data_IF_879077627748
#
_entry.id   IF_879077627748
#
_cell.length_a   1.000
_cell.length_b   1.000
_cell.length_c   1.000
_cell.angle_alpha   90.00
_cell.angle_beta   90.00
_cell.angle_gamma   90.00
#
_symmetry.space_group_name_H-M   'P 1'
#
loop_
_entity.id
_entity.type
_entity.pdbx_description
1 polymer ?
#
# COMPACT_ATOMS: atom_id res chain seq x y z
N UNK A 1 3.24 -29.30 21.42
CA UNK A 1 4.24 -28.33 21.58
C UNK A 1 3.88 -27.11 22.21
N UNK A 2 4.89 -27.18 23.26
CA UNK A 2 4.38 -25.98 24.57
C UNK A 2 4.77 -24.76 23.57
N UNK A 3 4.50 -23.13 24.85
CA UNK A 3 4.77 -21.93 24.25
C UNK A 3 5.87 -22.12 23.52
N UNK A 4 6.90 -22.51 24.50
CA UNK A 4 8.28 -22.08 24.27
C UNK A 4 9.03 -22.85 23.00
N UNK A 5 8.46 -24.03 22.71
CA UNK A 5 8.53 -24.55 21.39
C UNK A 5 8.20 -23.82 20.52
N UNK A 6 7.01 -23.64 20.41
CA UNK A 6 6.32 -22.68 19.07
C UNK A 6 6.58 -21.23 18.99
N UNK A 7 6.93 -20.49 20.23
CA UNK A 7 8.44 -19.57 19.78
C UNK A 7 9.35 -19.57 19.29
N UNK A 8 10.35 -21.11 19.58
CA UNK A 8 11.85 -21.44 18.64
C UNK A 8 11.39 -21.75 17.47
N UNK A 9 10.46 -21.87 16.84
CA UNK A 9 9.76 -22.93 15.86
C UNK A 9 9.50 -21.15 14.80
N UNK A 10 8.53 -20.53 15.53
CA UNK A 10 8.75 -19.15 14.83
C UNK A 10 9.69 -18.40 14.82
N UNK A 11 11.33 -18.37 15.48
CA UNK A 11 12.31 -18.06 14.97
C UNK A 11 12.93 -18.49 14.13
N UNK A 12 13.26 -19.67 14.25
CA UNK A 12 13.67 -20.67 12.84
C UNK A 12 12.82 -20.43 11.45
N UNK A 13 11.72 -20.26 11.82
CA UNK A 13 11.01 -19.94 10.17
C UNK A 13 11.30 -18.18 9.77
N UNK A 14 10.81 -17.74 10.90
CA UNK A 14 11.59 -15.82 10.50
C UNK A 14 12.80 -15.66 10.00
N UNK A 15 13.83 -16.85 10.70
CA UNK A 15 14.58 -16.32 10.44
C UNK A 15 15.68 -17.14 8.92
N UNK A 16 14.69 -18.34 8.20
CA UNK A 16 14.63 -18.84 6.86
C UNK A 16 13.68 -18.09 5.71
N UNK A 17 12.71 -16.94 6.43
CA UNK A 17 11.85 -16.75 5.12
C UNK A 17 13.25 -15.91 4.42
N UNK A 18 12.97 -16.21 3.30
CA UNK A 18 14.47 -14.91 2.06
C UNK A 18 13.17 -14.77 0.50
N UNK A 19 13.53 -14.13 0.43
CA UNK A 19 12.81 -13.27 -1.01
C UNK A 19 13.99 -13.14 -1.50
N UNK A 20 14.51 -13.47 -3.60
CA UNK A 20 15.18 -13.04 -4.09
C UNK A 20 14.42 -12.03 -4.70
N UNK A 21 15.24 -10.63 -5.16
CA UNK A 21 15.00 -9.71 -6.00
C UNK A 21 14.35 -10.06 -7.30
N UNK A 22 14.68 -11.28 -7.95
CA UNK A 22 13.63 -12.10 -9.14
C UNK A 22 12.09 -12.54 -8.56
N UNK A 23 12.04 -13.05 -6.98
CA UNK A 23 10.71 -13.31 -6.74
C UNK A 23 10.11 -12.07 -5.95
N UNK A 24 11.07 -10.90 -5.67
CA UNK A 24 10.16 -10.09 -5.57
C UNK A 24 9.40 -9.31 -7.26
N UNK A 25 10.35 -8.92 -8.19
CA UNK A 25 9.70 -8.73 -9.12
C UNK A 25 8.52 -9.35 -9.84
N UNK A 26 8.42 -10.27 -9.43
CA UNK A 26 7.22 -12.07 -9.70
C UNK A 26 6.34 -11.50 -9.17
N UNK A 27 6.63 -11.25 -8.11
CA UNK A 27 5.11 -11.13 -7.18
C UNK A 27 4.88 -9.72 -7.29
N UNK A 28 5.25 -8.97 -8.10
CA UNK A 28 4.82 -7.41 -8.24
C UNK A 28 4.33 -7.84 -9.68
N UNK A 29 4.40 -8.16 -10.48
CA UNK A 29 4.31 -8.56 -12.01
C UNK A 29 2.84 -9.17 -11.86
N UNK A 30 3.01 -10.60 -11.63
CA UNK A 30 1.62 -11.31 -11.11
C UNK A 30 0.50 -10.83 -10.15
N UNK A 31 0.87 -9.66 -9.41
CA UNK A 31 -0.37 -9.16 -8.34
C UNK A 31 -0.35 -7.64 -8.86
N UNK A 32 -0.11 -6.79 -10.14
CA UNK A 32 -0.40 -6.07 -10.99
C UNK A 32 -2.11 -5.39 -10.70
N UNK A 33 -2.70 -6.90 -10.64
CA UNK A 33 -4.56 -6.38 -10.40
C UNK A 33 -5.21 -6.50 -9.05
N UNK A 34 -4.05 -6.29 -8.17
CA UNK A 34 -4.21 -5.83 -6.55
C UNK A 34 -5.54 -6.74 -5.96
N UNK A 35 -6.14 -5.64 -5.56
CA UNK A 35 -7.85 -6.23 -4.67
C UNK A 35 -8.67 -7.09 -6.28
N UNK A 36 -8.60 -7.14 -7.30
CA UNK A 36 -8.65 -8.19 -7.87
C UNK A 36 -7.99 -9.23 -8.52
N UNK A 37 -6.97 -9.92 -7.79
CA UNK A 37 -6.23 -10.92 -7.62
C UNK A 37 -6.15 -11.62 -6.44
N UNK A 38 -6.27 -12.99 -6.31
CA UNK A 38 -6.47 -14.13 -5.23
C UNK A 38 -5.01 -13.53 -4.77
N UNK A 39 -3.72 -14.00 -5.81
CA UNK A 39 -2.31 -14.42 -5.39
C UNK A 39 -2.13 -12.79 -4.01
N UNK A 40 -3.03 -12.01 -5.04
CA UNK A 40 -2.13 -10.58 -3.97
C UNK A 40 -2.75 -10.49 -2.99
N UNK A 41 -3.73 -11.34 -2.31
CA UNK A 41 -4.30 -11.20 -1.10
C UNK A 41 -3.30 -12.16 -0.07
N UNK A 42 -3.10 -13.67 -1.04
CA UNK A 42 -1.92 -14.68 -0.25
C UNK A 42 -0.67 -14.24 -0.42
N UNK A 43 -0.32 -13.14 -1.20
CA UNK A 43 0.87 -12.90 -0.88
C UNK A 43 1.22 -11.61 0.14
N UNK A 44 -0.29 -11.06 0.76
CA UNK A 44 0.12 -10.22 1.86
C UNK A 44 -0.08 -11.16 3.36
N UNK A 45 -0.66 -12.06 3.22
CA UNK A 45 -1.03 -12.90 4.50
C UNK A 45 0.67 -13.04 5.17
N UNK A 46 0.49 -13.02 6.40
CA UNK A 46 1.89 -12.97 7.15
C UNK A 46 2.71 -12.06 6.85
N UNK A 47 2.44 -10.66 5.90
CA UNK A 47 3.06 -9.80 6.05
C UNK A 47 3.25 -8.03 6.63
N UNK A 48 3.55 -7.56 6.72
CA UNK A 48 3.08 -6.48 7.88
C UNK A 48 3.28 -5.52 6.56
N UNK A 49 1.89 -4.94 5.92
CA UNK A 49 1.91 -3.76 4.52
C UNK A 49 2.06 -2.54 5.13
N UNK A 50 2.05 -2.09 4.19
CA UNK A 50 2.49 -0.67 4.54
C UNK A 50 0.99 0.16 5.03
N UNK A 51 -0.32 -0.19 4.79
CA UNK A 51 -1.42 0.30 5.75
C UNK A 51 -1.48 -0.49 7.32
N UNK A 52 -0.82 -0.92 7.39
CA UNK A 52 -0.97 -1.68 8.83
C UNK A 52 0.30 -1.68 9.47
N UNK A 53 1.56 -1.24 8.47
CA UNK A 53 2.78 -0.86 9.39
C UNK A 53 2.65 0.16 10.43
N UNK A 54 1.92 1.35 10.59
CA UNK A 54 1.49 2.11 12.32
C UNK A 54 1.15 1.52 12.82
N UNK A 55 0.10 0.48 12.35
CA UNK A 55 -0.92 -0.36 14.16
C UNK A 55 0.41 -1.41 14.65
N UNK A 56 1.37 -1.67 13.50
CA UNK A 56 2.57 -2.49 13.87
C UNK A 56 3.76 -2.21 14.55
N UNK A 57 3.47 -0.56 14.07
CA UNK A 57 4.95 0.06 14.94
C UNK A 57 4.24 0.48 16.70
N UNK A 58 2.91 0.66 16.76
CA UNK A 58 2.50 1.43 18.05
C UNK A 58 2.12 0.22 19.11
N UNK A 59 1.73 -1.32 18.32
CA UNK A 59 1.72 -2.31 19.47
C UNK A 59 2.37 -2.64 20.66
N UNK A 60 2.20 -2.60 21.45
CA UNK A 60 3.02 -3.32 22.89
C UNK A 60 3.12 -4.92 22.41
N UNK A 61 4.64 -4.80 22.47
CA UNK A 61 4.71 -6.51 22.19
C UNK A 61 4.31 -7.56 23.42
N UNK A 62 4.12 -6.77 24.51
CA UNK A 62 4.10 -7.68 25.92
C UNK A 62 2.62 -7.98 26.20
N UNK A 63 1.46 -6.92 24.98
CA UNK A 63 0.43 -7.44 24.82
C UNK A 63 0.04 -7.08 23.23
N UNK A 64 0.40 -7.75 22.51
CA UNK A 64 0.15 -8.38 21.18
C UNK A 64 -1.43 -8.03 21.25
N UNK A 65 -2.07 -7.49 19.97
CA UNK A 65 -3.12 -7.05 19.87
C UNK A 65 -3.40 -8.43 18.64
N UNK A 66 -4.49 -9.03 19.25
CA UNK A 66 -4.85 -10.34 18.52
C UNK A 66 -5.51 -10.55 17.52
N UNK A 67 -6.39 -9.25 17.26
CA UNK A 67 -7.15 -8.62 15.82
C UNK A 67 -6.07 -8.06 15.09
N UNK A 68 -5.19 -7.22 15.27
CA UNK A 68 -3.96 -6.98 14.61
C UNK A 68 -3.30 -8.12 13.93
N UNK A 69 -2.54 -9.48 14.33
CA UNK A 69 -2.49 -10.43 14.37
C UNK A 69 -2.87 -11.22 13.53
N UNK A 70 -4.37 -11.10 13.60
CA UNK A 70 -5.32 -12.23 12.74
C UNK A 70 -5.94 -11.26 11.64
N UNK A 71 -5.52 -9.85 11.00
CA UNK A 71 -5.86 -9.27 9.85
C UNK A 71 -4.38 -9.31 9.25
N UNK A 72 -3.31 -9.59 9.77
CA UNK A 72 -1.89 -9.72 9.33
C UNK A 72 -1.76 -10.70 8.30
N UNK A 73 -2.15 -11.98 9.55
CA UNK A 73 -2.00 -13.48 8.67
C UNK A 73 -3.10 -13.94 8.03
N UNK A 74 -4.36 -13.64 8.49
CA UNK A 74 -5.54 -14.56 7.65
C UNK A 74 -6.15 -13.02 6.69
N UNK A 75 -6.06 -11.64 6.41
CA UNK A 75 -6.23 -10.90 5.89
C UNK A 75 -7.62 -10.38 6.96
N UNK A 76 -8.12 -9.18 6.08
CA UNK A 76 -9.67 -8.89 6.52
C UNK A 76 -10.10 -8.27 5.30
N UNK A 77 -11.48 -8.20 5.19
CA UNK A 77 -12.15 -7.54 4.48
C UNK A 77 -13.24 -6.18 5.49
N UNK A 78 -12.66 -5.18 4.23
CA UNK A 78 -13.06 -3.70 5.06
C UNK A 78 -13.96 -2.93 3.99
N UNK A 79 -15.29 -2.75 4.10
CA UNK A 79 -15.72 -2.08 2.90
C UNK A 79 -16.60 -0.32 3.61
N UNK A 80 -16.21 0.33 3.58
CA UNK A 80 -17.20 1.46 3.79
C UNK A 80 -17.70 2.50 2.47
N UNK A 81 -18.11 2.90 2.34
CA UNK A 81 -18.93 3.87 1.50
C UNK A 81 -17.49 5.20 1.30
N UNK A 82 -16.92 5.63 2.33
CA UNK A 82 -15.63 6.07 1.96
C UNK A 82 -14.55 5.61 1.37
N UNK A 83 -14.22 4.38 1.36
CA UNK A 83 -13.40 3.51 0.58
C UNK A 83 -14.05 2.95 -0.65
N UNK A 84 -15.34 2.61 -0.89
CA UNK A 84 -15.52 1.99 -1.99
C UNK A 84 -15.40 3.78 -3.18
N UNK A 85 -15.95 4.89 -2.51
CA UNK A 85 -15.99 6.29 -3.31
C UNK A 85 -14.33 6.40 -3.71
N UNK A 86 -13.27 6.05 -2.90
CA UNK A 86 -11.99 6.26 -3.06
C UNK A 86 -11.44 5.04 -3.92
N UNK A 87 -11.90 4.10 -4.19
CA UNK A 87 -11.72 2.99 -5.17
C UNK A 87 -12.49 3.48 -6.49
N UNK A 88 -13.81 3.97 -6.51
CA UNK A 88 -13.78 4.41 -7.81
C UNK A 88 -13.50 4.93 -8.39
N UNK A 89 -12.92 6.20 -7.58
CA UNK A 89 -12.49 7.51 -8.21
C UNK A 89 -11.28 7.32 -8.39
N UNK A 90 -10.42 6.63 -7.76
CA UNK A 90 -8.69 6.69 -7.95
C UNK A 90 -8.42 6.71 -9.29
N UNK A 91 -8.42 5.74 -10.46
CA UNK A 91 -8.78 5.68 -12.26
C UNK A 91 -8.61 6.85 -12.17
N UNK A 92 -9.37 7.42 -11.84
CA UNK A 92 -10.07 8.63 -13.28
C UNK A 92 -9.03 10.15 -12.46
N UNK A 93 -8.73 10.10 -11.33
CA UNK A 93 -7.75 10.86 -10.58
C UNK A 93 -6.07 10.45 -10.91
N UNK A 94 -5.57 9.12 -11.43
CA UNK A 94 -4.61 9.45 -11.93
C UNK A 94 -4.18 9.53 -13.28
N UNK A 95 -5.36 9.33 -13.82
CA UNK A 95 -5.50 9.97 -15.53
C UNK A 95 -5.36 11.21 -15.34
N UNK A 96 -6.02 12.10 -14.53
CA UNK A 96 -6.00 13.29 -14.57
C UNK A 96 -4.53 14.06 -14.70
N UNK A 97 -3.88 13.45 -13.39
CA UNK A 97 -2.72 13.44 -12.95
C UNK A 97 -1.06 13.32 -13.86
N UNK A 98 -2.12 12.21 -14.70
CA UNK A 98 -1.01 11.75 -16.00
C UNK A 98 -1.37 12.92 -17.17
N UNK A 99 -2.02 13.76 -17.32
CA UNK A 99 -2.46 14.25 -18.64
C UNK A 99 -1.65 15.43 -17.91
N UNK A 100 -2.31 15.99 -16.10
CA UNK A 100 -1.18 17.23 -15.62
C UNK A 100 0.58 17.29 -15.80
N UNK A 101 0.79 16.04 -15.89
CA UNK A 101 2.17 15.53 -15.66
C UNK A 101 3.06 15.41 -17.14
N UNK A 102 2.24 15.00 -17.92
CA UNK A 102 3.10 15.04 -19.14
C UNK A 102 2.94 16.35 -19.84
N UNK A 103 2.60 17.52 -19.36
CA UNK A 103 2.65 18.89 -20.22
C UNK A 103 4.44 19.58 -19.11
N UNK A 104 4.53 18.95 -17.99
CA UNK A 104 5.56 19.20 -17.08
C UNK A 104 6.95 18.33 -17.05
N UNK A 105 6.74 17.01 -17.86
CA UNK A 105 7.64 16.07 -17.68
C UNK A 105 8.06 15.04 -18.97
N UNK A 106 8.86 14.54 -19.38
CA UNK A 106 9.49 14.17 -20.40
C UNK A 106 8.99 12.69 -20.56
N UNK A 107 8.15 12.09 -21.87
CA UNK A 107 8.01 11.15 -21.77
C UNK A 107 6.81 10.58 -20.51
N UNK A 108 6.04 11.48 -20.07
CA UNK A 108 5.48 10.58 -18.67
C UNK A 108 4.44 9.83 -18.83
N UNK A 109 4.49 8.82 -18.09
CA UNK A 109 3.20 7.49 -18.05
C UNK A 109 3.07 7.21 -16.60
N UNK A 110 2.25 6.60 -16.45
CA UNK A 110 1.86 5.79 -15.56
C UNK A 110 2.21 4.94 -15.58
N UNK A 111 2.40 4.05 -14.69
CA UNK A 111 1.89 2.18 -14.42
C UNK A 111 1.16 1.61 -13.61
N UNK A 112 0.93 1.06 -13.69
CA UNK A 112 -0.01 0.04 -12.38
C UNK A 112 1.08 -0.92 -12.11
N UNK A 113 0.27 -1.17 -10.64
CA UNK A 113 1.54 -1.91 -9.62
C UNK A 113 1.16 -2.78 -8.93
N UNK A 114 1.70 -3.65 -8.46
CA UNK A 114 1.30 -5.15 -7.06
C UNK A 114 2.43 -4.68 -6.51
N UNK A 115 2.07 -6.18 -5.43
CA UNK A 115 2.53 -6.08 -4.37
C UNK A 115 4.31 -6.05 -4.72
N UNK A 116 5.12 -5.22 -3.92
CA UNK A 116 6.56 -4.79 -3.99
C UNK A 116 6.42 -5.78 -2.58
N UNK A 117 7.60 -6.93 -2.15
CA UNK A 117 7.77 -7.69 -1.19
C UNK A 117 9.82 -7.39 -1.13
N UNK A 118 9.88 -6.78 0.63
CA UNK A 118 11.34 -6.21 0.53
C UNK A 118 12.08 -7.59 0.14
N UNK A 119 13.33 -7.72 -0.41
CA UNK A 119 14.38 -8.50 -0.60
C UNK A 119 14.78 -8.81 0.84
N UNK A 120 15.04 -7.48 1.60
CA UNK A 120 15.83 -7.60 2.64
C UNK A 120 15.12 -7.82 3.80
N UNK A 121 13.59 -7.81 3.65
CA UNK A 121 12.98 -7.88 4.89
C UNK A 121 11.68 -8.56 4.95
N UNK A 122 11.64 -9.85 4.31
CA UNK A 122 10.92 -10.17 3.49
C UNK A 122 8.93 -10.13 4.03
N UNK A 123 9.69 -9.92 4.97
CA UNK A 123 8.09 -9.96 6.48
C UNK A 123 7.06 -7.88 6.04
N UNK A 124 8.11 -7.83 5.13
CA UNK A 124 7.23 -6.47 4.79
C UNK A 124 7.02 -6.43 3.60
N UNK A 125 5.86 -5.80 3.29
CA UNK A 125 5.38 -5.30 1.89
C UNK A 125 5.02 -4.05 1.80
N UNK A 126 4.20 -3.30 0.33
CA UNK A 126 3.58 -2.55 0.18
C UNK A 126 3.10 -2.76 -1.90
N UNK A 127 1.65 -1.90 -1.55
CA UNK A 127 1.47 -2.14 -2.79
C UNK A 127 1.23 -0.40 -3.25
N UNK A 128 1.85 0.16 -4.21
CA UNK A 128 1.84 1.27 -4.13
C UNK A 128 0.53 1.46 -5.43
N UNK A 129 -0.25 2.58 -5.06
CA UNK A 129 -1.27 2.87 -6.43
C UNK A 129 -1.23 3.03 -8.20
N UNK A 130 0.28 3.76 -7.79
CA UNK A 130 0.67 3.28 -9.27
C UNK A 130 2.08 3.96 -9.51
N UNK A 131 2.99 3.34 -9.95
CA UNK A 131 4.25 4.35 -10.11
C UNK A 131 4.04 5.29 -11.47
N UNK A 132 5.09 6.47 -11.24
CA UNK A 132 5.01 7.44 -12.51
C UNK A 132 6.47 7.30 -12.65
N UNK A 133 6.68 7.35 -14.56
CA UNK A 133 8.01 6.63 -15.06
C UNK A 133 8.18 8.58 -15.95
N UNK A 134 9.26 8.97 -15.87
CA UNK A 134 9.67 10.18 -16.93
C UNK A 134 11.22 9.48 -16.94
N UNK A 135 11.65 10.60 -18.31
CA UNK A 135 13.03 10.43 -19.01
C UNK A 135 13.77 11.32 -17.52
N UNK A 136 13.40 12.18 -17.60
CA UNK A 136 13.94 13.54 -16.93
C UNK A 136 14.31 13.26 -15.41
N UNK A 137 13.06 12.55 -14.66
CA UNK A 137 13.19 12.08 -13.17
C UNK A 137 13.48 10.89 -12.77
N UNK A 138 13.16 10.27 -14.24
CA UNK A 138 13.33 8.72 -13.26
C UNK A 138 11.96 8.25 -13.07
N UNK A 139 11.83 7.51 -11.95
CA UNK A 139 10.76 6.85 -11.06
C UNK A 139 10.54 7.02 -9.84
N UNK A 140 8.45 7.34 -9.84
CA UNK A 140 8.18 8.19 -8.39
C UNK A 140 7.29 6.93 -8.01
N UNK A 141 7.03 7.50 -6.85
CA UNK A 141 5.93 6.10 -6.56
C UNK A 141 4.40 7.10 -5.93
N UNK A 142 3.70 6.59 -6.44
CA UNK A 142 2.18 7.37 -6.43
C UNK A 142 0.93 6.67 -5.64
N UNK A 143 0.79 7.96 -4.69
CA UNK A 143 -0.13 7.34 -3.44
C UNK A 143 -1.53 8.42 -3.50
N UNK A 144 -2.48 8.20 -4.15
CA UNK A 144 -3.69 8.67 -4.33
C UNK A 144 -4.90 8.28 -3.20
N UNK A 145 -5.46 9.68 -3.41
CA UNK A 145 -6.74 9.58 -1.98
C UNK A 145 -7.68 10.18 -2.62
N UNK A 146 -9.19 10.10 -2.61
CA UNK A 146 -9.93 10.95 -3.11
C UNK A 146 -11.18 10.85 -2.45
N UNK A 147 -10.89 11.87 -1.22
CA UNK A 147 -11.52 11.81 -0.07
C UNK A 147 -13.08 12.18 -0.24
N UNK A 148 -14.05 11.59 -0.06
CA UNK A 148 -15.77 11.61 -0.08
C UNK A 148 -15.63 12.71 1.39
N UNK A 149 -15.55 13.54 1.89
CA UNK A 149 -15.88 14.34 2.96
C UNK A 149 -16.11 15.98 2.14
N UNK A 150 -15.17 16.24 1.43
CA UNK A 150 -14.76 17.13 0.38
C UNK A 150 -15.12 17.30 -1.04
N UNK A 151 -15.77 15.60 -1.60
CA UNK A 151 -16.59 16.04 -3.05
C UNK A 151 -17.25 16.82 -3.86
N UNK A 152 -17.43 17.65 -2.75
CA UNK A 152 -18.30 19.02 -3.20
C UNK A 152 -18.41 20.10 -3.18
N UNK A 153 -16.77 20.34 -2.50
CA UNK A 153 -15.96 21.74 -2.38
C UNK A 153 -14.60 22.20 -3.15
N UNK A 154 -14.87 22.96 -3.21
CA UNK A 154 -13.77 23.66 -3.84
C UNK A 154 -12.20 23.37 -2.76
N UNK A 155 -11.35 23.48 -3.62
CA UNK A 155 -10.32 23.41 -3.34
C UNK A 155 -9.62 24.35 -1.93
N UNK A 156 -9.87 25.42 -2.15
CA UNK A 156 -9.96 26.79 -0.96
C UNK A 156 -10.76 26.57 0.31
N UNK A 157 -12.37 26.13 0.07
CA UNK A 157 -13.22 25.65 0.75
C UNK A 157 -12.78 24.29 1.31
N UNK A 158 -12.20 23.24 1.13
CA UNK A 158 -11.66 22.26 1.62
C UNK A 158 -10.45 22.07 2.85
N UNK A 159 -9.67 23.45 2.44
CA UNK A 159 -8.36 23.28 3.40
C UNK A 159 -8.76 24.19 4.25
N UNK A 160 -9.91 25.32 4.00
CA UNK A 160 -9.71 26.72 5.04
C UNK A 160 -10.39 26.10 6.64
N UNK A 161 -9.34 25.95 7.82
CA UNK A 161 -9.91 25.61 9.03
C UNK A 161 -9.87 23.59 9.04
N UNK A 162 -9.54 23.54 8.10
CA UNK A 162 -9.19 22.04 8.24
C UNK A 162 -7.92 21.41 8.27
N UNK A 163 -8.35 20.53 9.79
CA UNK A 163 -6.84 20.30 9.86
C UNK A 163 -6.09 18.80 9.13
N UNK A 164 -7.62 18.04 8.44
CA UNK A 164 -7.16 16.81 8.18
C UNK A 164 -6.53 17.25 5.95
N UNK A 165 -6.74 18.87 5.57
CA UNK A 165 -6.59 18.54 4.75
C UNK A 165 -5.25 19.64 4.61
N UNK A 166 -4.22 19.46 3.45
CA UNK A 166 -3.05 20.81 3.42
C UNK A 166 -2.74 20.72 1.89
N UNK A 167 -2.69 21.85 1.70
CA UNK A 167 -1.95 21.87 -0.40
C UNK A 167 -0.19 22.72 -0.12
N UNK A 168 -0.25 22.02 -0.47
CA UNK A 168 1.59 22.61 -0.88
C UNK A 168 1.66 23.26 -2.22
N UNK A 169 1.79 25.04 -1.95
CA UNK A 169 2.18 26.15 -2.79
C UNK A 169 3.13 25.37 -4.30
N UNK A 170 2.98 25.09 -5.21
CA UNK A 170 4.09 24.95 -6.01
C UNK A 170 4.63 26.04 -6.95
#
# INVERSE_FOLDING_TARGET
MDLEGLVEKSKEIFNSLKVTEEQSVQIEETTRQQSKSKLWFEMRCGRITASKSPQACHTNPDTLSVSLINVICYGSHFSSDATKWDCDHEKQALKEYEQVMQSKHENFHIKEYGLVVSPQYPHLGASPDSMSLCTCCGQGVLEVKCPSSIKSSKIPDAIHGNRDFYVEET
#
